data_IF_637126988972
#
_entry.id   IF_637126988972
#
_cell.length_a   1.000
_cell.length_b   1.000
_cell.length_c   1.000
_cell.angle_alpha   90.00
_cell.angle_beta   90.00
_cell.angle_gamma   90.00
#
_symmetry.space_group_name_H-M   'P 1'
#
loop_
_entity.id
_entity.type
_entity.pdbx_description
1 polymer ?
#
# COMPACT_ATOMS: atom_id res chain seq x y z
N UNK A 1 -25.85 4.17 4.89
CA UNK A 1 -25.27 3.58 4.04
C UNK A 1 -26.06 2.94 3.18
N UNK A 2 -25.50 2.99 1.80
CA UNK A 2 -26.38 1.48 1.12
C UNK A 2 -26.12 0.13 1.97
N UNK A 3 -26.91 -0.85 1.85
CA UNK A 3 -26.86 -2.48 2.13
C UNK A 3 -25.65 -2.88 1.11
N UNK A 4 -25.77 -2.63 -0.29
CA UNK A 4 -24.60 -3.87 -0.59
C UNK A 4 -23.01 -3.13 -0.37
N UNK A 5 -22.38 -4.50 -0.09
CA UNK A 5 -20.85 -4.01 -0.02
C UNK A 5 -19.90 -3.19 -1.57
N UNK A 6 -20.81 -3.78 -2.56
CA UNK A 6 -19.95 -2.93 -3.89
C UNK A 6 -20.55 -1.47 -4.03
N UNK A 7 -21.78 -1.44 -3.18
CA UNK A 7 -22.58 0.08 -3.51
C UNK A 7 -21.78 0.52 -2.45
N UNK A 8 -21.28 0.23 -1.21
CA UNK A 8 -20.53 0.60 0.11
C UNK A 8 -19.44 1.26 -0.27
N UNK A 9 -18.43 0.41 -1.00
CA UNK A 9 -17.02 0.47 -1.58
C UNK A 9 -17.00 1.45 -2.46
N UNK A 10 -18.10 1.62 -3.01
CA UNK A 10 -17.62 2.89 -4.54
C UNK A 10 -18.18 4.34 -4.11
N UNK A 11 -18.93 4.31 -3.21
CA UNK A 11 -19.37 5.80 -2.25
C UNK A 11 -18.35 6.18 -1.33
N UNK A 12 -17.69 5.08 -0.79
CA UNK A 12 -16.33 5.53 -0.09
C UNK A 12 -15.24 5.91 -0.58
N UNK A 13 -15.38 5.04 -1.97
CA UNK A 13 -14.05 5.44 -3.04
C UNK A 13 -13.96 7.14 -3.70
N UNK A 14 -15.21 7.32 -4.02
CA UNK A 14 -15.61 8.67 -4.06
C UNK A 14 -15.45 9.94 -3.59
N UNK A 15 -15.13 9.54 -2.05
CA UNK A 15 -15.02 10.57 -1.13
C UNK A 15 -13.80 10.57 -0.16
N UNK A 16 -13.11 9.75 -0.30
CA UNK A 16 -11.99 9.63 1.13
C UNK A 16 -10.68 9.30 0.25
N UNK A 17 -9.85 10.16 0.65
CA UNK A 17 -8.37 10.45 0.11
C UNK A 17 -8.61 11.85 -1.16
N UNK A 18 -7.59 11.50 -2.57
CA UNK A 18 -7.46 13.13 -2.71
C UNK A 18 -7.14 12.80 -4.09
N UNK A 19 -6.93 11.90 -4.51
CA UNK A 19 -6.70 11.10 -6.03
C UNK A 19 -8.01 10.59 -6.73
N UNK A 20 -8.41 11.74 -7.13
CA UNK A 20 -9.30 11.53 -7.66
C UNK A 20 -9.56 12.77 -8.90
N UNK A 21 -9.69 12.00 -10.14
CA UNK A 21 -10.04 13.00 -11.45
C UNK A 21 -10.45 14.56 -11.10
N UNK A 22 -11.36 14.12 -10.37
CA UNK A 22 -12.31 15.05 -10.07
C UNK A 22 -11.78 16.29 -8.83
N UNK A 23 -10.99 15.94 -8.23
CA UNK A 23 -9.86 16.53 -7.63
C UNK A 23 -9.80 18.08 -7.58
N UNK A 24 -9.82 19.48 -6.76
CA UNK A 24 -9.35 20.74 -7.22
C UNK A 24 -7.94 20.52 -7.07
N UNK A 25 -7.36 21.19 -7.42
CA UNK A 25 -5.67 21.70 -6.69
C UNK A 25 -5.63 21.26 -5.88
N UNK A 26 -4.79 21.29 -4.49
CA UNK A 26 -4.40 21.20 -3.44
C UNK A 26 -2.81 20.89 -3.12
N UNK A 27 -2.86 21.37 -2.08
CA UNK A 27 -1.33 21.50 -1.24
C UNK A 27 -1.20 20.93 0.23
N UNK A 28 -0.59 19.82 0.59
CA UNK A 28 -0.62 19.18 1.96
C UNK A 28 0.54 19.33 2.48
N UNK A 29 1.08 19.20 3.66
CA UNK A 29 2.48 18.80 4.52
C UNK A 29 1.80 17.71 5.46
N UNK A 30 2.77 16.86 5.54
CA UNK A 30 2.38 15.79 6.66
C UNK A 30 3.69 15.73 7.48
N UNK A 31 4.05 15.25 8.68
CA UNK A 31 4.64 15.19 9.58
C UNK A 31 4.84 13.49 9.87
N UNK A 32 5.69 12.49 10.05
CA UNK A 32 5.76 11.51 10.16
C UNK A 32 6.95 10.80 11.10
N UNK A 33 6.84 9.97 12.18
CA UNK A 33 7.99 9.15 12.40
C UNK A 33 7.49 7.61 12.16
N UNK A 34 8.88 7.19 11.60
CA UNK A 34 9.22 5.43 11.55
C UNK A 34 9.55 4.99 12.80
N UNK A 35 9.33 4.13 13.14
CA UNK A 35 9.66 2.67 14.33
C UNK A 35 10.17 1.85 13.87
N UNK A 36 11.36 1.61 14.61
CA UNK A 36 12.25 0.40 14.25
C UNK A 36 10.98 -0.93 15.32
N UNK A 37 12.33 -1.98 15.03
CA UNK A 37 11.52 -3.51 15.12
C UNK A 37 10.99 -3.28 16.79
N UNK A 38 11.65 -2.55 17.86
CA UNK A 38 11.35 -2.37 19.22
C UNK A 38 10.51 -1.81 19.15
N UNK A 39 9.46 -1.02 18.36
CA UNK A 39 8.62 0.17 18.68
C UNK A 39 9.36 1.82 19.23
N UNK A 40 10.91 1.71 18.79
CA UNK A 40 11.33 2.64 19.28
C UNK A 40 11.41 4.04 17.95
N UNK A 41 10.96 5.25 18.26
CA UNK A 41 11.20 6.16 16.97
C UNK A 41 13.07 5.84 16.11
N UNK A 42 12.53 5.49 14.83
CA UNK A 42 13.74 5.70 14.35
C UNK A 42 14.18 6.73 13.74
N UNK A 43 13.67 7.53 12.80
CA UNK A 43 13.62 8.61 12.00
C UNK A 43 12.20 9.32 12.25
N UNK A 44 12.03 10.42 11.68
CA UNK A 44 11.25 11.52 11.91
C UNK A 44 11.55 12.02 10.34
N UNK A 45 10.21 12.38 9.82
CA UNK A 45 10.35 13.29 8.43
C UNK A 45 8.89 14.26 7.91
N UNK A 46 9.30 14.65 6.65
CA UNK A 46 8.25 15.30 6.30
C UNK A 46 7.65 15.15 4.97
N UNK A 47 6.41 14.55 4.44
CA UNK A 47 5.82 14.70 3.48
C UNK A 47 5.48 16.03 2.61
N UNK A 48 6.03 16.42 1.66
CA UNK A 48 4.85 17.57 1.12
C UNK A 48 4.39 17.48 -0.55
N UNK A 49 3.14 17.82 -0.56
CA UNK A 49 2.54 17.37 -2.15
C UNK A 49 1.77 18.40 -2.32
N UNK A 50 2.00 19.25 -3.95
CA UNK A 50 1.81 19.95 -4.75
C UNK A 50 0.79 19.11 -6.01
N UNK A 51 -0.37 19.09 -5.57
CA UNK A 51 -0.95 18.60 -6.71
C UNK A 51 -2.31 19.59 -7.59
N UNK A 52 -1.94 19.82 -9.04
CA UNK A 52 -2.69 20.23 -9.53
C UNK A 52 -3.52 19.64 -11.13
N UNK A 53 -3.01 18.51 -10.98
CA UNK A 53 -3.49 17.36 -11.83
C UNK A 53 -2.27 16.11 -12.27
N UNK A 54 -3.00 15.07 -12.58
CA UNK A 54 -1.87 13.56 -12.62
C UNK A 54 -0.35 14.21 -13.40
N UNK A 55 -0.78 14.73 -14.26
CA UNK A 55 0.85 15.33 -14.97
C UNK A 55 0.99 16.86 -14.53
N UNK A 56 1.25 17.33 -13.07
CA UNK A 56 0.84 18.28 -12.58
C UNK A 56 1.47 18.31 -11.27
N UNK A 57 2.36 17.74 -10.76
CA UNK A 57 2.39 17.25 -9.36
C UNK A 57 3.65 17.69 -8.73
N UNK A 58 4.18 18.05 -7.81
CA UNK A 58 5.51 17.75 -7.12
C UNK A 58 5.36 17.53 -5.66
N UNK A 59 6.40 16.38 -5.23
CA UNK A 59 6.47 15.78 -4.18
C UNK A 59 8.18 15.90 -3.39
N UNK A 60 8.01 16.30 -2.32
CA UNK A 60 8.97 16.55 -1.70
C UNK A 60 9.24 15.65 -0.30
N UNK A 61 9.78 14.80 -0.04
CA UNK A 61 10.48 13.70 1.08
C UNK A 61 11.59 14.28 1.41
N UNK A 62 11.33 14.50 3.03
CA UNK A 62 12.68 14.87 3.64
C UNK A 62 12.50 14.12 4.85
N UNK A 63 13.71 13.64 4.96
CA UNK A 63 14.02 12.97 6.69
C UNK A 63 15.78 12.55 6.67
N UNK A 64 16.18 11.95 7.77
CA UNK A 64 17.25 11.54 7.82
C UNK A 64 18.17 10.39 7.06
N UNK A 65 17.01 9.75 6.93
CA UNK A 65 17.25 8.73 6.09
C UNK A 65 17.10 8.70 4.75
N UNK A 66 16.40 9.68 4.04
CA UNK A 66 15.95 9.91 2.65
C UNK A 66 15.77 11.75 1.95
N UNK A 67 15.94 12.29 0.95
CA UNK A 67 15.42 13.40 0.94
C UNK A 67 15.74 13.72 -1.18
N UNK A 68 14.06 13.53 -1.42
CA UNK A 68 13.85 13.37 -3.10
C UNK A 68 12.87 14.51 -3.04
N UNK A 69 13.09 15.20 -3.91
CA UNK A 69 12.16 16.07 -4.83
C UNK A 69 11.81 15.39 -6.24
N UNK A 70 10.01 14.94 -6.37
CA UNK A 70 9.58 14.52 -7.69
C UNK A 70 8.79 15.72 -8.20
N UNK A 71 9.14 15.76 -9.34
CA UNK A 71 8.31 16.64 -10.57
C UNK A 71 7.37 15.90 -11.40
N UNK A 72 5.87 15.76 -11.57
CA UNK A 72 5.37 15.20 -12.92
C UNK A 72 4.87 16.23 -13.30
N UNK A 73 5.10 15.78 -14.82
CA UNK A 73 5.00 17.42 -15.61
C UNK A 73 4.57 16.43 -17.38
N UNK A 74 4.07 17.34 -17.91
CA UNK A 74 3.51 16.51 -19.48
C UNK A 74 5.06 16.23 -20.41
N UNK A 75 6.11 16.43 -19.85
CA UNK A 75 7.53 15.57 -20.02
C UNK A 75 7.86 14.59 -19.69
N UNK A 76 7.27 14.01 -18.64
CA UNK A 76 7.48 13.14 -17.73
C UNK A 76 7.56 13.73 -16.23
N UNK A 77 8.68 12.55 -15.53
CA UNK A 77 8.81 12.58 -14.85
C UNK A 77 10.50 12.96 -14.10
N UNK A 78 10.80 13.83 -12.86
CA UNK A 78 11.99 14.31 -13.02
C UNK A 78 12.13 14.13 -11.63
N UNK A 79 13.09 13.94 -11.20
CA UNK A 79 13.51 13.81 -9.99
C UNK A 79 15.20 14.76 -9.54
N UNK A 80 15.05 15.43 -8.37
CA UNK A 80 16.52 16.09 -7.35
C UNK A 80 16.46 15.14 -6.06
N UNK A 81 18.13 14.98 -5.38
CA UNK A 81 18.03 14.21 -4.55
C UNK A 81 18.08 12.63 -4.98
N UNK A 82 17.94 11.76 -3.63
CA UNK A 82 18.27 10.20 -3.62
C UNK A 82 17.96 9.95 -5.34
N UNK A 83 18.44 8.58 -5.54
CA UNK A 83 18.39 8.07 -6.84
C UNK A 83 17.14 6.75 -7.02
N UNK A 84 17.41 6.04 -5.73
CA UNK A 84 16.50 4.89 -5.29
C UNK A 84 15.09 5.78 -4.70
N UNK A 85 13.98 5.40 -5.07
CA UNK A 85 12.94 5.78 -4.88
C UNK A 85 12.75 5.66 -3.15
N UNK A 86 11.08 6.42 -2.49
CA UNK A 86 11.15 6.36 -1.57
C UNK A 86 11.13 5.16 -0.92
N UNK A 87 11.35 4.94 0.53
CA UNK A 87 11.28 4.11 1.40
C UNK A 87 9.76 3.17 1.62
N UNK A 88 9.94 2.01 1.77
CA UNK A 88 7.97 1.56 2.50
C UNK A 88 7.30 2.72 3.19
N UNK A 89 8.15 3.02 4.15
CA UNK A 89 7.16 4.06 5.10
C UNK A 89 6.99 5.28 4.65
N UNK A 90 8.01 5.78 3.86
CA UNK A 90 7.21 7.31 3.34
C UNK A 90 6.39 7.04 2.14
N UNK A 91 6.63 5.75 1.78
CA UNK A 91 5.52 5.68 0.54
C UNK A 91 4.37 5.48 1.07
N UNK A 92 4.24 4.70 2.00
CA UNK A 92 2.45 4.69 3.15
C UNK A 92 2.17 5.80 3.59
N UNK A 93 3.15 6.74 4.09
CA UNK A 93 2.57 7.88 4.51
C UNK A 93 1.68 8.49 2.97
N UNK A 94 2.17 8.31 2.41
CA UNK A 94 1.19 9.14 0.66
C UNK A 94 0.45 8.20 0.68
N UNK A 95 0.37 6.77 0.42
CA UNK A 95 -0.71 6.14 -0.12
C UNK A 95 -1.79 6.47 0.84
N UNK A 96 -1.45 6.05 2.26
CA UNK A 96 -2.90 6.17 3.16
C UNK A 96 -3.51 7.59 3.58
N UNK A 97 -2.70 8.42 2.64
CA UNK A 97 -3.67 9.75 2.91
C UNK A 97 -3.92 10.24 1.30
N UNK A 98 -3.86 10.13 0.03
CA UNK A 98 -4.26 10.75 -1.20
C UNK A 98 -4.58 9.28 -1.45
N UNK A 99 -4.08 7.98 -1.19
CA UNK A 99 -4.95 6.94 -2.33
C UNK A 99 -5.32 5.60 -1.08
N UNK A 100 -6.04 5.78 -0.13
CA UNK A 100 -6.53 5.29 0.80
C UNK A 100 -7.58 4.13 0.70
N UNK A 101 -8.00 3.92 -0.94
CA UNK A 101 -9.22 3.13 -1.52
C UNK A 101 -8.74 1.83 -1.85
N UNK A 102 -9.20 1.07 -1.86
CA UNK A 102 -8.47 0.09 -3.09
C UNK A 102 -8.92 0.64 -4.20
N UNK A 103 -7.97 0.04 -5.28
CA UNK A 103 -7.86 0.22 -6.25
C UNK A 103 -8.47 -0.40 -7.38
N UNK A 104 -8.69 -0.52 -8.78
CA UNK A 104 -9.29 -1.46 -9.74
C UNK A 104 -8.68 -3.02 -9.53
N UNK A 105 -7.45 -2.94 -9.64
CA UNK A 105 -6.67 -4.50 -9.31
C UNK A 105 -7.35 -5.66 -8.15
N UNK A 106 -7.42 -4.19 -6.76
CA UNK A 106 -7.71 -5.11 -5.82
C UNK A 106 -8.66 -5.93 -5.72
N UNK A 107 -9.57 -4.75 -6.53
CA UNK A 107 -11.57 -5.71 -6.50
C UNK A 107 -11.54 -6.60 -7.55
N UNK A 108 -10.73 -6.64 -8.65
CA UNK A 108 -10.54 -7.20 -9.74
C UNK A 108 -10.82 -8.79 -9.31
N UNK A 109 -11.88 -9.60 -9.60
CA UNK A 109 -11.82 -10.72 -9.21
C UNK A 109 -12.28 -11.39 -7.58
N UNK A 110 -12.46 -10.04 -7.07
CA UNK A 110 -12.36 -9.88 -5.17
C UNK A 110 -13.94 -10.46 -5.00
N UNK A 111 -14.21 -11.49 -4.28
CA UNK A 111 -15.79 -11.33 -3.68
C UNK A 111 -15.84 -10.55 -2.74
N UNK A 112 -16.56 -9.04 -2.43
CA UNK A 112 -17.11 -7.96 -1.59
C UNK A 112 -17.55 -8.62 -0.44
N UNK A 113 -17.13 -8.83 0.74
CA UNK A 113 -18.05 -9.56 1.98
C UNK A 113 -18.33 -8.07 2.66
N UNK A 114 -19.12 -7.89 3.40
CA UNK A 114 -19.83 -6.87 4.47
C UNK A 114 -19.01 -7.90 5.53
N UNK A 115 -18.99 -7.33 6.39
CA UNK A 115 -18.28 -7.55 7.86
C UNK A 115 -18.79 -6.37 8.55
N UNK A 116 -19.91 -6.08 9.60
CA UNK A 116 -20.30 -4.94 11.16
C UNK A 116 -19.96 -5.92 12.14
N UNK A 117 -19.13 -4.64 12.39
CA UNK A 117 -18.40 -4.51 14.04
C UNK A 117 -17.60 -6.05 14.05
N UNK A 118 -16.28 -5.87 12.94
CA UNK A 118 -15.50 -7.21 12.82
C UNK A 118 -14.70 -6.85 14.27
N UNK A 119 -14.25 -5.63 14.81
CA UNK A 119 -12.95 -5.38 16.16
C UNK A 119 -14.24 -5.35 17.63
N UNK A 120 -14.24 -5.95 18.55
CA UNK A 120 -14.31 -5.61 19.76
C UNK A 120 -14.91 -4.32 20.66
N UNK A 121 -15.83 -3.88 20.84
CA UNK A 121 -16.13 -2.75 21.21
C UNK A 121 -16.18 -1.44 19.80
N UNK A 122 -16.60 -1.83 19.10
CA UNK A 122 -16.36 -0.82 17.78
C UNK A 122 -17.60 -0.97 17.40
N UNK A 123 -18.08 0.37 16.82
CA UNK A 123 -19.14 0.27 15.55
C UNK A 123 -18.44 0.71 14.56
N UNK A 124 -18.05 0.21 13.08
CA UNK A 124 -17.70 -0.10 11.65
C UNK A 124 -18.83 -1.07 10.80
N UNK A 125 -18.93 -0.12 9.73
CA UNK A 125 -19.22 -1.30 8.51
C UNK A 125 -17.87 -1.26 7.97
N UNK A 126 -17.17 -2.94 7.47
CA UNK A 126 -16.23 -2.85 6.78
C UNK A 126 -16.54 -4.07 5.96
N UNK A 127 -15.98 -3.62 4.60
CA UNK A 127 -15.89 -4.55 3.02
C UNK A 127 -14.77 -5.45 3.35
N UNK A 128 -14.40 -6.72 3.26
CA UNK A 128 -13.59 -7.26 3.05
C UNK A 128 -13.36 -7.83 1.38
N UNK A 129 -12.19 -7.67 0.98
CA UNK A 129 -12.11 -8.04 -0.74
C UNK A 129 -11.64 -9.71 -0.60
N UNK A 130 -12.45 -10.42 -0.52
CA UNK A 130 -12.28 -12.34 -0.24
C UNK A 130 -12.09 -12.79 -1.48
N UNK A 131 -10.97 -13.31 -1.63
CA UNK A 131 -10.63 -13.84 -2.68
C UNK A 131 -10.38 -15.55 -2.78
N UNK A 132 -10.97 -16.29 -3.70
CA UNK A 132 -11.01 -17.66 -3.45
C UNK A 132 -10.11 -18.35 -2.91
N UNK A 133 -9.98 -19.01 -2.18
CA UNK A 133 -8.99 -20.81 -1.69
C UNK A 133 -9.51 -21.21 -1.98
N UNK A 134 -9.12 -22.64 -2.73
CA UNK A 134 -9.29 -24.35 -2.74
C UNK A 134 -9.72 -24.94 -0.96
N UNK A 135 -8.99 -25.10 -0.27
CA UNK A 135 -9.29 -25.58 0.34
C UNK A 135 -9.35 -24.24 1.97
N UNK A 136 -10.44 -23.73 1.92
CA UNK A 136 -10.53 -23.02 3.05
C UNK A 136 -12.23 -23.94 4.26
N UNK A 137 -11.74 -23.55 5.28
CA UNK A 137 -12.25 -24.60 6.31
C UNK A 137 -12.94 -23.55 7.20
N UNK A 138 -14.54 -22.58 6.54
CA UNK A 138 -15.20 -22.28 6.89
C UNK A 138 -15.10 -20.37 6.85
N UNK A 139 -15.61 -19.37 7.07
CA UNK A 139 -16.01 -18.40 6.81
C UNK A 139 -14.20 -17.58 6.90
N UNK A 140 -13.96 -17.03 5.93
CA UNK A 140 -12.00 -16.23 6.05
C UNK A 140 -12.09 -15.36 7.28
N UNK A 141 -10.96 -15.74 7.96
CA UNK A 141 -10.74 -15.01 9.18
C UNK A 141 -10.99 -13.52 8.63
N UNK A 142 -11.56 -12.70 9.97
CA UNK A 142 -11.09 -10.93 9.37
C UNK A 142 -10.06 -10.46 9.55
N UNK A 143 -9.86 -10.02 7.97
CA UNK A 143 -8.47 -9.11 8.10
C UNK A 143 -7.39 -10.15 7.30
N UNK A 144 -8.33 -11.40 7.08
CA UNK A 144 -7.13 -12.24 5.80
C UNK A 144 -6.77 -11.68 4.98
N UNK A 145 -8.18 -10.92 4.15
CA UNK A 145 -8.01 -10.39 3.19
C UNK A 145 -8.00 -8.65 3.43
N UNK A 146 -7.70 -8.04 2.58
CA UNK A 146 -7.85 -6.28 2.30
C UNK A 146 -9.13 -5.84 2.96
N UNK A 147 -9.18 -5.29 3.88
CA UNK A 147 -10.50 -4.84 4.92
C UNK A 147 -10.71 -3.33 5.14
N UNK A 148 -11.94 -2.77 4.70
CA UNK A 148 -12.01 -1.21 4.43
C UNK A 148 -13.31 -1.16 5.31
N UNK A 149 -13.01 -0.44 6.73
CA UNK A 149 -14.09 -0.29 7.79
C UNK A 149 -14.45 1.43 8.18
N UNK A 150 -15.51 1.22 7.88
CA UNK A 150 -16.35 2.62 7.89
C UNK A 150 -16.90 3.00 8.95
N UNK A 151 -16.97 4.74 9.40
CA UNK A 151 -17.89 4.86 10.11
C UNK A 151 -19.58 4.80 9.92
N UNK A 152 -20.35 4.43 10.79
CA UNK A 152 -21.68 3.81 10.87
C UNK A 152 -22.62 4.92 10.34
N UNK A 153 -22.31 6.24 10.28
CA UNK A 153 -23.06 7.41 9.85
C UNK A 153 -22.88 7.74 8.72
N UNK A 154 -21.55 7.48 8.21
CA UNK A 154 -20.74 8.24 7.06
C UNK A 154 -20.05 6.86 6.01
N UNK A 155 -19.76 7.07 4.43
CA UNK A 155 -18.48 6.30 4.34
C UNK A 155 -17.25 7.13 4.56
N UNK A 156 -17.46 7.28 5.45
CA UNK A 156 -15.53 7.58 6.11
C UNK A 156 -15.15 6.59 6.74
N UNK A 157 -13.86 6.46 5.88
CA UNK A 157 -12.60 5.65 6.21
C UNK A 157 -11.93 5.86 7.48
N UNK A 158 -12.53 4.75 8.77
CA UNK A 158 -11.79 5.02 10.23
C UNK A 158 -10.29 3.52 9.60
N UNK A 159 -10.23 2.65 9.51
CA UNK A 159 -9.39 1.91 9.85
C UNK A 159 -9.32 1.23 8.11
N UNK A 160 -8.33 0.65 7.99
CA UNK A 160 -7.71 -0.55 6.39
C UNK A 160 -6.54 -1.44 6.92
N UNK A 161 -6.73 -3.00 6.47
CA UNK A 161 -6.15 -3.57 7.19
C UNK A 161 -5.95 -4.45 5.96
N UNK A 162 -4.42 -5.45 5.51
CA UNK A 162 -4.31 -6.32 4.61
C UNK A 162 -3.63 -7.45 5.35
N UNK A 163 -4.19 -8.28 5.15
CA UNK A 163 -3.48 -10.09 5.72
C UNK A 163 -3.37 -9.99 7.43
N UNK A 164 -3.87 -9.38 7.94
CA UNK A 164 -3.52 -8.50 9.35
C UNK A 164 -2.21 -8.31 9.66
N UNK A 165 -1.38 -8.13 8.53
CA UNK A 165 -0.01 -8.06 9.11
C UNK A 165 0.08 -6.31 9.00
N UNK A 166 -0.41 -5.62 8.06
CA UNK A 166 -0.11 -4.29 7.89
C UNK A 166 -1.90 -3.52 8.05
N UNK A 167 -1.54 -2.66 9.18
CA UNK A 167 -2.86 -2.00 9.73
C UNK A 167 -3.08 -0.62 9.76
N UNK A 168 -3.66 0.32 9.28
CA UNK A 168 -3.86 1.67 9.27
C UNK A 168 -4.88 2.09 9.81
N UNK A 169 -4.75 3.03 11.16
CA UNK A 169 -6.15 3.59 12.01
C UNK A 169 -6.09 4.75 11.48
N UNK A 170 -7.47 5.56 11.21
CA UNK A 170 -7.50 6.65 10.89
C UNK A 170 -7.78 7.42 12.41
N UNK A 171 -7.29 7.84 13.07
CA UNK A 171 -7.52 8.41 14.80
C UNK A 171 -8.25 9.64 14.29
N UNK A 172 -8.01 10.60 13.36
CA UNK A 172 -8.79 11.77 12.98
C UNK A 172 -8.90 11.90 12.10
N UNK A 173 -10.19 12.43 10.91
CA UNK A 173 -10.30 12.44 9.48
C UNK A 173 -11.14 14.09 9.76
N UNK A 174 -10.25 14.57 9.15
CA UNK A 174 -11.00 16.15 8.33
C UNK A 174 -11.41 15.92 7.33
N UNK A 175 -11.82 16.99 6.33
CA UNK A 175 -12.38 17.19 5.33
C UNK A 175 -11.17 18.25 4.68
N UNK A 176 -11.10 18.06 3.27
CA UNK A 176 -10.11 18.53 2.43
C UNK A 176 -11.02 18.51 0.91
N UNK A 177 -11.41 20.18 0.31
CA UNK A 177 -12.12 19.49 -1.20
C UNK A 177 -13.38 18.66 -0.93
N UNK A 178 -13.74 18.73 -0.17
CA UNK A 178 -15.17 18.20 0.22
C UNK A 178 -15.27 16.26 0.04
N UNK A 179 -13.96 15.98 0.85
CA UNK A 179 -13.14 14.54 0.84
C UNK A 179 -12.95 14.38 2.00
N UNK A 180 -13.24 13.67 2.95
CA UNK A 180 -12.69 12.86 3.85
C UNK A 180 -10.84 11.92 3.78
N UNK A 181 -10.29 12.89 4.94
CA UNK A 181 -8.74 13.03 4.84
C UNK A 181 -8.34 12.70 6.19
N UNK A 182 -7.41 11.27 6.72
CA UNK A 182 -6.95 11.45 7.51
C UNK A 182 -6.01 12.11 8.23
N UNK A 183 -6.23 13.30 9.24
CA UNK A 183 -5.50 14.15 9.67
C UNK A 183 -4.31 13.51 10.77
N UNK A 184 -4.53 12.43 11.51
CA UNK A 184 -3.91 11.47 12.76
C UNK A 184 -3.94 10.36 12.41
N UNK A 185 -3.14 9.75 11.54
CA UNK A 185 -3.00 8.24 11.49
C UNK A 185 -1.67 7.25 11.73
N UNK A 186 -1.94 6.16 12.38
CA UNK A 186 -1.10 5.34 12.50
C UNK A 186 -0.98 3.75 11.62
N UNK A 187 -0.18 3.71 11.70
CA UNK A 187 -0.02 2.56 10.53
C UNK A 187 1.14 1.27 11.54
N UNK A 188 0.58 -0.08 11.42
CA UNK A 188 1.22 -0.53 12.54
C UNK A 188 1.80 -1.81 11.67
N UNK A 189 2.72 -2.58 11.84
CA UNK A 189 3.01 -3.35 11.44
C UNK A 189 3.42 -5.26 12.20
N UNK A 190 2.20 -5.97 11.84
CA UNK A 190 2.66 -7.13 12.50
C UNK A 190 2.16 -6.94 14.01
N UNK A 191 1.24 -5.89 14.19
CA UNK A 191 0.48 -5.54 15.37
C UNK A 191 1.62 -4.53 16.55
N UNK A 192 2.94 -4.35 15.81
CA UNK A 192 4.12 -3.33 16.36
C UNK A 192 3.64 -1.63 15.81
N UNK A 193 4.09 -0.86 15.99
CA UNK A 193 4.06 0.67 15.56
C UNK A 193 4.92 0.55 13.97
N UNK A 194 4.24 1.02 13.28
CA UNK A 194 5.64 0.87 12.18
C UNK A 194 5.62 2.71 11.51
N UNK A 195 4.45 3.23 11.56
CA UNK A 195 4.57 4.85 11.02
C UNK A 195 3.23 5.20 12.09
N UNK A 196 3.58 6.68 12.41
CA UNK A 196 2.55 7.59 12.83
C UNK A 196 2.61 8.98 12.31
N UNK A 197 1.40 9.48 11.51
CA UNK A 197 1.97 10.53 10.49
C UNK A 197 0.51 11.49 11.07
N UNK A 198 0.70 13.32 10.87
CA UNK A 198 0.22 13.55 10.89
C UNK A 198 0.02 14.30 9.80
N UNK A 199 -0.92 14.95 9.61
CA UNK A 199 -1.28 16.69 8.39
C UNK A 199 -1.33 18.15 9.35
N UNK A 200 0.14 18.69 8.58
CA UNK A 200 0.34 19.63 9.45
C UNK A 200 -0.56 20.63 8.54
N UNK A 201 -0.46 20.94 7.09
CA UNK A 201 -1.25 21.74 6.56
C UNK A 201 -1.89 20.67 5.23
N UNK A 202 -3.08 21.39 5.29
CA UNK A 202 -3.40 21.10 4.07
C UNK A 202 -4.80 21.80 3.35
N UNK A 203 -5.06 22.65 2.15
CA UNK A 203 -5.19 24.04 1.27
C UNK A 203 -5.52 23.46 0.04
N UNK A 204 -6.54 24.04 -0.40
CA UNK A 204 -7.25 24.15 -1.64
C UNK A 204 -6.32 25.03 -2.40
N UNK A 205 -5.66 24.95 -3.83
CA UNK A 205 -5.12 26.08 -4.31
C UNK A 205 -6.05 26.65 -5.10
N UNK A 206 -6.54 27.77 -4.57
CA UNK A 206 -7.79 28.93 -5.23
C UNK A 206 -6.65 29.32 -6.73
N UNK A 207 -5.37 29.49 -6.70
CA UNK A 207 -4.58 29.97 -7.94
C UNK A 207 -3.81 28.84 -7.62
N UNK A 208 -2.96 28.44 -8.95
CA UNK A 208 -1.95 27.71 -9.36
C UNK A 208 -0.59 28.40 -9.72
N UNK A 209 0.09 28.18 -9.00
CA UNK A 209 1.97 28.88 -9.54
C UNK A 209 1.95 27.71 -10.49
N UNK A 210 2.91 27.92 -10.85
CA UNK A 210 3.25 27.36 -12.58
C UNK A 210 4.66 26.72 -12.17
N UNK A 211 5.30 28.05 -11.69
CA UNK A 211 6.27 27.79 -11.06
C UNK A 211 7.23 26.79 -10.28
N UNK A 212 5.83 26.62 -8.91
CA UNK A 212 6.31 25.17 -8.57
C UNK A 212 5.73 24.16 -9.34
N UNK A 213 5.55 23.53 -10.10
CA UNK A 213 5.56 22.69 -10.80
C UNK A 213 6.75 22.49 -11.77
N UNK A 214 8.09 23.46 -12.19
CA UNK A 214 8.93 23.28 -12.95
C UNK A 214 10.33 22.70 -11.86
N UNK A 215 10.43 21.51 -13.26
CA UNK A 215 11.85 21.13 -12.66
C UNK A 215 12.99 21.89 -12.63
N UNK A 216 13.90 21.96 -12.12
CA UNK A 216 15.61 22.60 -11.72
C UNK A 216 15.85 21.86 -12.40
N UNK A 217 17.02 22.80 -13.52
CA UNK A 217 17.92 22.69 -14.49
C UNK A 217 18.83 21.36 -14.44
N UNK A 218 18.80 20.78 -12.99
CA UNK A 218 20.17 19.82 -12.55
C UNK A 218 19.15 18.48 -12.16
N UNK A 219 17.72 18.57 -12.43
CA UNK A 219 17.02 17.53 -12.13
C UNK A 219 16.97 16.24 -13.20
N UNK A 220 16.97 15.31 -13.03
CA UNK A 220 17.49 13.68 -13.96
C UNK A 220 15.80 13.20 -13.88
N UNK A 221 15.82 13.01 -15.65
CA UNK A 221 14.46 12.59 -16.08
C UNK A 221 13.99 11.22 -15.40
N UNK A 222 13.06 10.67 -14.65
CA UNK A 222 12.94 9.22 -14.69
C UNK A 222 12.15 8.36 -15.96
N UNK A 223 12.34 7.37 -15.99
CA UNK A 223 11.88 6.45 -17.05
C UNK A 223 10.24 6.36 -16.69
N UNK A 224 9.20 6.33 -17.31
CA UNK A 224 7.67 6.21 -17.55
C UNK A 224 7.41 5.16 -17.06
N UNK A 225 7.93 4.19 -16.53
CA UNK A 225 7.79 2.98 -16.66
C UNK A 225 7.44 2.27 -15.21
N UNK A 226 6.37 2.24 -14.45
CA UNK A 226 6.61 0.75 -13.89
C UNK A 226 6.82 -0.51 -14.92
N UNK A 227 7.20 -1.33 -14.68
CA UNK A 227 7.72 -2.69 -15.52
C UNK A 227 6.81 -3.78 -14.94
N UNK A 228 6.60 -4.34 -15.70
CA UNK A 228 5.44 -5.97 -15.36
C UNK A 228 6.79 -6.68 -15.83
N UNK A 229 7.25 -7.61 -14.81
CA UNK A 229 8.84 -8.10 -15.10
C UNK A 229 8.09 -9.77 -14.86
N UNK A 230 7.90 -10.60 -15.58
CA UNK A 230 7.92 -11.96 -15.44
C UNK A 230 8.60 -12.70 -14.13
N UNK A 231 7.77 -13.14 -12.93
CA UNK A 231 8.49 -13.85 -12.02
C UNK A 231 9.80 -14.45 -12.20
N UNK A 232 10.08 -15.29 -13.52
CA UNK A 232 11.16 -16.18 -13.05
C UNK A 232 12.19 -15.39 -13.51
N UNK A 233 12.10 -14.28 -13.94
CA UNK A 233 13.48 -13.07 -14.45
C UNK A 233 13.89 -12.71 -13.00
N UNK A 234 12.73 -12.89 -12.28
CA UNK A 234 12.96 -11.99 -10.66
C UNK A 234 13.84 -12.89 -9.70
N UNK A 235 13.00 -14.12 -10.04
CA UNK A 235 13.49 -14.65 -8.95
C UNK A 235 15.05 -15.32 -8.72
N UNK A 236 15.84 -15.00 -9.83
CA UNK A 236 17.18 -15.07 -9.81
C UNK A 236 17.70 -13.58 -9.42
N UNK A 237 17.12 -12.80 -9.03
CA UNK A 237 17.80 -11.89 -8.22
C UNK A 237 17.32 -11.34 -6.93
N UNK A 238 16.50 -12.48 -6.08
CA UNK A 238 15.99 -12.43 -4.69
C UNK A 238 17.95 -12.44 -4.31
N UNK A 239 17.80 -10.97 -3.30
CA UNK A 239 19.15 -11.07 -2.36
C UNK A 239 18.99 -11.52 -1.08
N UNK A 240 17.80 -11.75 -0.33
CA UNK A 240 18.15 -11.87 1.09
C UNK A 240 16.60 -12.42 1.28
N UNK A 241 15.92 -13.06 2.24
CA UNK A 241 14.62 -13.02 3.07
C UNK A 241 14.47 -14.60 3.51
N UNK A 242 13.74 -14.88 4.16
CA UNK A 242 13.50 -16.32 4.77
C UNK A 242 12.50 -17.28 4.09
N UNK A 243 13.18 -18.37 3.87
CA UNK A 243 12.41 -19.21 3.54
C UNK A 243 10.58 -19.35 3.83
N UNK A 244 9.55 -19.95 2.84
CA UNK A 244 8.68 -20.20 3.32
C UNK A 244 8.54 -21.23 4.48
N UNK A 245 7.42 -21.71 5.32
CA UNK A 245 7.16 -22.21 7.10
C UNK A 245 6.75 -23.44 6.27
N UNK A 246 6.45 -24.43 5.78
CA UNK A 246 5.23 -25.24 5.46
C UNK A 246 4.59 -25.90 7.07
N UNK A 247 3.28 -25.40 6.88
CA UNK A 247 2.23 -25.13 7.99
C UNK A 247 2.21 -26.62 8.60
N UNK A 248 2.61 -26.77 10.03
CA UNK A 248 2.27 -28.34 10.35
C UNK A 248 1.05 -29.16 10.25
N UNK A 249 -0.31 -28.00 10.23
CA UNK A 249 -1.11 -28.70 9.82
C UNK A 249 -1.44 -29.00 8.41
N UNK A 250 -1.11 -27.72 7.46
CA UNK A 250 -1.09 -28.23 6.05
C UNK A 250 -0.63 -29.41 5.50
N UNK A 251 0.42 -29.58 6.30
CA UNK A 251 1.92 -31.21 6.10
C UNK A 251 0.76 -32.55 6.74
N UNK A 252 0.21 -32.35 8.19
CA UNK A 252 -0.15 -33.45 8.77
C UNK A 252 -1.48 -33.59 7.75
N UNK A 253 -2.52 -32.69 7.13
CA UNK A 253 -3.25 -32.74 6.01
C UNK A 253 -3.10 -33.38 4.71
N UNK A 254 -1.55 -33.24 4.30
CA UNK A 254 -1.18 -33.88 3.16
C UNK A 254 -1.75 -32.86 2.08
N UNK A 255 -1.77 -31.41 2.59
CA UNK A 255 -1.97 -30.46 1.18
C UNK A 255 -0.84 -29.89 0.90
N UNK A 256 -0.68 -29.67 -0.14
CA UNK A 256 0.80 -28.69 -1.38
C UNK A 256 0.06 -28.13 -2.25
N UNK A 257 0.79 -27.41 -3.36
CA UNK A 257 0.53 -27.17 -4.42
C UNK A 257 1.50 -25.36 -4.17
N UNK A 258 0.93 -24.64 -5.05
CA UNK A 258 1.37 -23.65 -5.11
C UNK A 258 0.69 -22.17 -4.75
N UNK A 259 1.29 -21.36 -4.42
CA UNK A 259 0.87 -20.25 -3.72
C UNK A 259 1.51 -18.76 -5.15
N UNK A 260 -0.21 -18.55 -5.48
CA UNK A 260 0.54 -17.51 -6.78
C UNK A 260 0.31 -16.07 -5.71
N UNK A 261 1.45 -14.84 -5.34
CA UNK A 261 1.15 -13.50 -5.00
C UNK A 261 1.29 -12.56 -6.45
N UNK A 262 0.47 -11.87 -6.22
CA UNK A 262 1.09 -10.72 -7.07
C UNK A 262 2.16 -9.52 -6.03
N UNK A 263 3.02 -8.53 -6.54
CA UNK A 263 3.74 -8.24 -5.88
C UNK A 263 4.57 -6.56 -6.29
N UNK A 264 4.18 -5.72 -6.04
CA UNK A 264 4.93 -4.39 -6.20
C UNK A 264 6.51 -4.40 -4.69
N UNK A 265 7.42 -4.49 -6.23
CA UNK A 265 8.59 -4.10 -5.46
C UNK A 265 9.49 -3.16 -5.84
N UNK A 266 9.44 -2.27 -4.79
CA UNK A 266 9.88 -0.66 -5.06
C UNK A 266 11.09 -0.55 -5.20
N UNK A 267 11.58 0.83 -5.74
CA UNK A 267 13.27 1.05 -6.34
C UNK A 267 13.95 0.44 -5.48
N UNK A 268 13.84 0.28 -4.46
CA UNK A 268 14.87 -0.13 -3.60
C UNK A 268 15.10 -1.54 -2.83
N UNK A 269 14.48 -2.72 -4.11
CA UNK A 269 14.07 -3.69 -3.76
C UNK A 269 13.20 -4.22 -3.29
N UNK A 270 12.71 -3.82 -2.07
CA UNK A 270 11.61 -4.16 -1.31
C UNK A 270 10.37 -4.46 -1.54
N UNK A 271 9.66 -5.37 -0.82
CA UNK A 271 8.21 -5.56 -1.10
C UNK A 271 7.28 -4.41 -0.51
N UNK A 272 6.88 -3.93 -1.97
CA UNK A 272 5.84 -2.65 -1.34
C UNK A 272 4.43 -3.29 -1.30
N UNK A 273 3.85 -3.88 -1.96
CA UNK A 273 2.54 -4.42 -1.78
C UNK A 273 2.75 -6.66 -2.36
N UNK A 274 1.55 -6.68 -1.44
CA UNK A 274 1.16 -8.17 -1.67
C UNK A 274 -0.57 -8.49 -1.84
N UNK A 275 -0.48 -9.48 -3.11
CA UNK A 275 -1.66 -10.05 -3.23
C UNK A 275 -1.97 -11.17 -4.13
N UNK A 276 -2.73 -11.88 -2.72
CA UNK A 276 -3.37 -13.27 -2.81
C UNK A 276 -3.93 -13.39 -4.41
N UNK A 277 -3.08 -13.67 -5.19
CA UNK A 277 -3.47 -14.10 -6.58
C UNK A 277 -4.81 -15.27 -6.78
N UNK A 278 -4.03 -16.50 -6.25
CA UNK A 278 -4.66 -18.03 -5.73
C UNK A 278 -3.69 -18.78 -4.62
N UNK A 279 -4.63 -19.47 -4.12
CA UNK A 279 -3.94 -20.33 -2.98
C UNK A 279 -4.58 -21.78 -3.01
N UNK A 280 -3.92 -22.70 -2.63
CA UNK A 280 -4.24 -23.93 -2.71
C UNK A 280 -5.29 -24.04 -1.10
N UNK A 281 -4.72 -23.61 -0.14
CA UNK A 281 -4.99 -23.62 1.25
C UNK A 281 -4.85 -22.13 2.31
N UNK A 282 -5.25 -21.87 3.40
CA UNK A 282 -5.06 -20.32 4.15
C UNK A 282 -3.92 -20.60 4.73
N UNK A 283 -3.47 -21.44 5.06
CA UNK A 283 -2.44 -21.78 6.09
C UNK A 283 -1.17 -21.45 5.12
N UNK A 284 -1.08 -21.92 4.19
CA UNK A 284 -0.29 -21.71 2.86
C UNK A 284 0.09 -20.37 2.43
N UNK A 285 -0.97 -19.56 2.04
CA UNK A 285 -1.21 -18.22 1.98
C UNK A 285 -0.48 -17.25 3.00
N UNK A 286 -0.60 -17.61 4.27
CA UNK A 286 -0.57 -17.04 5.30
C UNK A 286 1.00 -17.24 5.53
N UNK A 287 1.95 -18.56 5.33
CA UNK A 287 3.00 -18.65 5.43
C UNK A 287 3.95 -17.98 4.49
N UNK A 288 2.93 -17.94 3.27
CA UNK A 288 3.78 -17.36 1.40
C UNK A 288 3.71 -15.83 2.15
N UNK A 289 2.92 -15.54 2.69
CA UNK A 289 3.13 -14.13 2.63
C UNK A 289 4.00 -13.63 3.86
N UNK A 290 4.19 -14.10 4.93
CA UNK A 290 5.22 -13.75 6.62
C UNK A 290 6.21 -14.11 5.72
N UNK A 291 6.86 -14.96 4.65
CA UNK A 291 8.12 -15.06 4.38
C UNK A 291 8.19 -14.15 3.05
N UNK A 292 7.28 -13.86 2.18
CA UNK A 292 8.11 -12.90 0.68
C UNK A 292 8.24 -11.32 1.05
N UNK A 293 7.01 -11.14 2.30
CA UNK A 293 7.31 -9.58 2.78
C UNK A 293 8.39 -9.43 2.81
N UNK A 294 9.13 -9.99 3.85
CA UNK A 294 10.65 -9.92 4.38
C UNK A 294 11.98 -10.17 3.30
N UNK A 295 11.51 -10.33 1.99
CA UNK A 295 12.55 -10.19 0.80
C UNK A 295 12.58 -9.28 -0.04
N UNK A 296 14.01 -9.29 0.01
CA UNK A 296 14.76 -8.29 -0.73
C UNK A 296 15.25 -8.84 -2.21
N UNK A 297 15.59 -7.80 -3.04
CA UNK A 297 15.67 -8.42 -4.57
C UNK A 297 16.66 -7.26 -4.59
N UNK A 298 17.43 -7.64 -5.67
CA UNK A 298 18.18 -6.30 -6.47
C UNK A 298 17.89 -5.51 -7.50
N UNK A 299 17.75 -3.80 -6.76
CA UNK A 299 16.92 -3.61 -7.55
C UNK A 299 16.45 -3.30 -9.04
N UNK A 300 16.12 -3.45 -9.51
CA UNK A 300 15.57 -3.63 -11.35
C UNK A 300 16.02 -2.01 -11.75
N UNK A 301 16.05 -2.17 -13.04
CA UNK A 301 16.97 -0.83 -13.31
C UNK A 301 16.67 -0.97 -14.76
N UNK A 302 16.02 0.60 -15.31
CA UNK A 302 15.93 0.39 -16.61
C UNK A 302 16.77 1.92 -17.29
N UNK A 303 17.37 1.44 -18.07
CA UNK A 303 18.53 2.27 -18.64
C UNK A 303 19.19 3.46 -17.49
N UNK A 304 19.44 1.75 -17.00
CA UNK A 304 20.20 2.29 -15.79
C UNK A 304 19.70 3.39 -14.23
N UNK A 305 18.60 3.58 -14.26
CA UNK A 305 17.71 3.95 -13.10
C UNK A 305 17.11 2.83 -12.53
N UNK A 306 16.81 2.94 -11.02
CA UNK A 306 15.47 1.80 -10.54
C UNK A 306 14.29 2.22 -10.63
N UNK A 307 13.73 1.14 -10.93
CA UNK A 307 12.04 1.48 -11.04
C UNK A 307 11.41 0.32 -10.28
N UNK A 308 10.30 0.58 -9.85
CA UNK A 308 9.13 -0.01 -9.29
C UNK A 308 8.94 -1.53 -10.33
N UNK A 309 9.01 -2.69 -10.29
CA UNK A 309 8.10 -3.68 -10.76
C UNK A 309 7.10 -4.45 -10.08
N UNK A 310 6.13 -4.68 -11.19
CA UNK A 310 4.79 -5.63 -11.03
C UNK A 310 5.69 -7.00 -11.05
N UNK A 311 4.90 -8.15 -10.42
CA UNK A 311 5.48 -9.12 -10.72
C UNK A 311 4.46 -10.59 -10.10
N UNK A 312 4.76 -11.41 -10.66
CA UNK A 312 3.93 -12.78 -9.88
C UNK A 312 5.07 -13.41 -8.89
N UNK A 313 4.83 -13.78 -7.69
CA UNK A 313 6.07 -14.25 -7.07
C UNK A 313 4.87 -15.92 -6.59
N UNK A 314 5.85 -17.21 -7.31
CA UNK A 314 5.22 -18.49 -6.87
C UNK A 314 5.75 -19.46 -6.10
N UNK A 315 5.42 -19.21 -4.83
CA UNK A 315 5.70 -20.60 -3.41
C UNK A 315 5.11 -21.75 -3.66
N UNK A 316 6.09 -22.80 -4.11
CA UNK A 316 5.50 -24.01 -3.95
C UNK A 316 6.04 -24.83 -3.13
N UNK A 317 5.02 -25.59 -2.28
CA UNK A 317 4.49 -26.17 -1.09
C UNK A 317 4.89 -27.75 -1.71
N UNK A 318 5.60 -28.78 -1.56
CA UNK A 318 5.90 -29.83 -1.90
C UNK A 318 6.05 -30.42 -0.17
N UNK A 319 5.55 -31.80 -0.62
CA UNK A 319 5.75 -32.77 0.54
C UNK A 319 7.05 -33.78 0.28
N UNK A 320 8.12 -33.57 1.00
CA UNK A 320 8.97 -34.24 0.76
C UNK A 320 8.70 -35.51 0.73
N UNK A 321 8.72 -36.53 -0.03
CA UNK A 321 8.55 -38.01 0.12
C UNK A 321 9.35 -38.50 0.83
N UNK A 322 8.92 -39.57 1.82
CA UNK A 322 9.59 -40.13 2.54
C UNK A 322 10.48 -41.28 1.60
#
# INVERSE_FOLDING_TARGET
MPKNPADILAAAAKINGLDSPEAKPWHIKIAYQVFDGEGKVGHTGTFEEWWAGPKKDKRVYTSSTFNRTEYVTEAGTFRVGDEVGPPLAESLVRQRLVSPMPGSEDTDNAELQRRDNPFPNTKLTCIELVRKIDHQLGPSPVGLFPLYCFDPSAPMLRFSGSFGLLNTLYKKVGMLGGRYLGTDVSISDTGKPFVDFHLAEGNLMTTVDESIFAPPANAIALPEQSVTVEGKVLAGRKLNGSAPRYPAAAKSARISGTVILSALIGEDGRIHELRIKSAPDVSLALSAIEAVRDWTYAPYTLNGHPVEVSTEIRVMYRLSGG
#
